data_IF_972220069775
#
_entry.id   IF_972220069775
#
_cell.length_a   1.000
_cell.length_b   1.000
_cell.length_c   1.000
_cell.angle_alpha   90.00
_cell.angle_beta   90.00
_cell.angle_gamma   90.00
#
_symmetry.space_group_name_H-M   'P 1'
#
loop_
_entity.id
_entity.type
_entity.pdbx_description
1 polymer ?
#
# COMPACT_ATOMS: atom_id res chain seq x y z
N UNK A 1 17.60 -4.47 -12.80
CA UNK A 1 17.34 -3.88 -12.24
C UNK A 1 15.94 -3.87 -11.45
N UNK A 2 15.87 -3.69 -10.35
CA UNK A 2 14.63 -4.28 -9.52
C UNK A 2 14.21 -2.92 -8.16
N UNK A 3 12.90 -2.95 -7.97
CA UNK A 3 12.90 -2.40 -6.61
C UNK A 3 12.26 -3.84 -5.47
N UNK A 4 12.71 -3.70 -4.53
CA UNK A 4 12.56 -4.40 -3.68
C UNK A 4 11.82 -3.39 -2.08
N UNK A 5 10.39 -3.85 -1.64
CA UNK A 5 10.36 -3.71 -0.62
C UNK A 5 9.71 -4.62 0.38
N UNK A 6 9.97 -4.49 1.97
CA UNK A 6 9.81 -5.32 2.75
C UNK A 6 9.23 -4.62 4.12
N UNK A 7 8.24 -5.08 4.43
CA UNK A 7 7.37 -4.88 5.90
C UNK A 7 7.01 -6.18 6.30
N UNK A 8 6.37 -6.06 7.40
CA UNK A 8 5.62 -7.11 8.40
C UNK A 8 4.52 -6.92 8.51
N UNK A 9 3.87 -8.07 7.54
CA UNK A 9 3.23 -9.04 6.89
C UNK A 9 1.57 -8.85 8.01
N UNK A 10 1.61 -9.28 9.14
CA UNK A 10 0.90 -9.36 10.36
C UNK A 10 1.00 -8.12 10.71
N UNK A 11 0.83 -6.95 10.36
CA UNK A 11 0.43 -5.68 10.47
C UNK A 11 -0.22 -5.07 8.79
N UNK A 12 0.67 -5.28 8.06
CA UNK A 12 0.09 -4.90 6.55
C UNK A 12 -0.06 -5.65 5.96
N UNK A 13 -1.53 -6.32 5.89
CA UNK A 13 -1.85 -7.98 5.30
C UNK A 13 -2.04 -7.75 4.15
N UNK A 14 -2.05 -6.79 3.83
CA UNK A 14 -2.75 -6.37 1.96
C UNK A 14 -1.87 -5.55 1.38
N UNK A 15 -1.48 -5.77 -0.03
CA UNK A 15 -0.97 -4.66 -0.85
C UNK A 15 -1.48 -4.32 -2.22
N UNK A 16 -1.82 -2.84 -1.46
CA UNK A 16 -2.97 -2.16 -2.60
C UNK A 16 -1.84 -1.56 -3.95
N UNK A 17 -2.10 -2.18 -4.82
CA UNK A 17 -1.97 -1.88 -6.62
C UNK A 17 -2.75 -0.95 -7.43
N UNK A 18 -2.06 0.30 -7.45
CA UNK A 18 -2.57 1.39 -8.07
C UNK A 18 -1.87 1.45 -9.52
N UNK A 19 -2.90 1.81 -10.53
CA UNK A 19 -1.69 1.65 -11.93
C UNK A 19 -2.62 3.42 -12.63
N UNK A 20 -1.65 4.19 -12.92
CA UNK A 20 -1.87 4.93 -13.73
C UNK A 20 -1.20 5.19 -15.10
N UNK A 21 -1.63 5.25 -16.50
CA UNK A 21 -0.84 4.85 -17.19
C UNK A 21 -1.22 6.11 -18.54
N UNK A 22 -1.22 7.05 -17.74
CA UNK A 22 -1.36 8.58 -18.53
C UNK A 22 -2.73 8.66 -18.97
N UNK A 23 -3.93 9.13 -18.07
CA UNK A 23 -5.09 9.01 -18.16
C UNK A 23 -5.33 10.62 -18.70
N UNK A 24 -6.37 10.72 -19.20
CA UNK A 24 -6.19 12.44 -19.75
C UNK A 24 -7.27 13.05 -18.95
N UNK A 25 -7.54 12.93 -17.51
CA UNK A 25 -8.47 13.09 -16.96
C UNK A 25 -7.91 13.54 -15.76
N UNK A 26 -8.30 14.10 -14.91
CA UNK A 26 -7.90 14.17 -13.47
C UNK A 26 -7.60 12.82 -12.74
N UNK A 27 -6.36 13.07 -12.11
CA UNK A 27 -6.03 14.03 -11.20
C UNK A 27 -4.49 14.53 -12.31
N UNK A 28 -3.86 14.06 -12.90
CA UNK A 28 -3.02 13.99 -13.38
C UNK A 28 -2.58 14.55 -15.25
N UNK A 29 -4.09 14.51 -15.39
CA UNK A 29 -4.47 14.89 -17.37
C UNK A 29 -3.19 14.28 -18.09
N UNK A 30 -3.23 13.24 -18.04
CA UNK A 30 -2.05 12.79 -19.19
C UNK A 30 -0.46 13.48 -18.85
N UNK A 31 0.01 13.40 -17.74
CA UNK A 31 1.15 13.76 -17.14
C UNK A 31 1.91 13.28 -16.36
N UNK A 32 1.57 11.80 -16.52
CA UNK A 32 1.88 10.58 -15.06
C UNK A 32 1.65 9.01 -15.47
N UNK A 33 2.77 8.72 -15.37
CA UNK A 33 3.03 7.14 -16.20
C UNK A 33 3.68 6.44 -14.59
N UNK A 34 3.28 5.93 -13.82
CA UNK A 34 3.69 5.39 -12.66
C UNK A 34 2.40 4.09 -12.20
N UNK A 35 2.87 3.73 -11.23
CA UNK A 35 2.07 2.96 -10.43
C UNK A 35 2.77 2.70 -9.07
N UNK A 36 1.91 2.26 -7.86
CA UNK A 36 1.96 2.60 -6.45
C UNK A 36 1.54 1.06 -6.15
N UNK A 37 2.59 0.58 -5.08
CA UNK A 37 2.25 -0.73 -4.45
C UNK A 37 2.36 0.10 -2.92
N UNK A 38 1.25 -0.07 -2.24
CA UNK A 38 0.67 0.46 -1.04
C UNK A 38 0.86 -0.82 -0.11
N UNK A 39 2.08 -0.97 0.71
CA UNK A 39 1.63 -1.49 2.07
C UNK A 39 0.34 -0.97 3.07
N UNK A 40 -1.06 -1.77 3.37
CA UNK A 40 -2.43 -1.45 3.97
C UNK A 40 -2.75 -2.43 4.65
N UNK A 41 -3.24 -1.67 5.38
CA UNK A 41 -3.71 -3.01 6.83
C UNK A 41 -4.98 -3.65 6.74
N UNK A 42 -5.61 -2.94 5.22
CA UNK A 42 -7.23 -3.26 5.10
C UNK A 42 -7.21 -3.22 3.43
N UNK A 43 -8.63 -3.99 3.40
CA UNK A 43 -9.08 -4.21 1.60
C UNK A 43 -9.52 -3.08 1.01
N UNK A 44 -8.81 -2.67 0.16
CA UNK A 44 -9.26 -1.23 -0.87
C UNK A 44 -10.57 -0.81 -0.95
N UNK A 45 -10.82 0.19 0.47
CA UNK A 45 -12.52 0.23 0.79
C UNK A 45 -12.71 1.57 1.27
N UNK A 46 -13.47 2.09 1.47
CA UNK A 46 -13.43 3.10 2.72
C UNK A 46 -14.20 1.89 3.96
N UNK A 47 -14.03 3.25 5.02
CA UNK A 47 -13.61 2.80 6.95
C UNK A 47 -14.89 1.46 6.87
N UNK A 48 -15.98 2.43 6.57
CA UNK A 48 -17.39 1.23 6.67
C UNK A 48 -17.64 -0.31 6.07
N UNK A 49 -16.76 -0.32 4.62
CA UNK A 49 -16.65 -2.08 4.34
C UNK A 49 -15.30 -2.20 4.84
N UNK A 50 -14.74 -1.76 5.06
CA UNK A 50 -13.36 -2.49 5.95
C UNK A 50 -13.88 -2.92 7.50
N UNK A 51 -14.26 -2.01 8.20
CA UNK A 51 -15.32 -2.50 9.47
C UNK A 51 -16.24 -3.42 9.41
N UNK A 52 -16.88 -3.71 8.08
CA UNK A 52 -17.55 -4.94 8.05
C UNK A 52 -16.97 -5.84 7.40
N UNK A 53 -15.76 -6.14 6.44
CA UNK A 53 -15.51 -7.35 6.36
C UNK A 53 -14.11 -7.43 7.75
N UNK A 54 -14.23 -6.95 8.42
CA UNK A 54 -13.48 -7.25 9.71
C UNK A 54 -11.90 -7.26 9.52
N UNK A 55 -11.43 -6.26 8.44
CA UNK A 55 -10.01 -6.16 7.93
C UNK A 55 -9.26 -4.73 8.35
N UNK A 56 -9.97 -3.89 9.27
CA UNK A 56 -9.59 -2.72 9.72
C UNK A 56 -8.95 -3.01 11.12
N UNK A 57 -8.05 -1.99 11.29
CA UNK A 57 -7.28 -2.33 12.71
C UNK A 57 -7.97 -0.87 13.66
N UNK A 58 -7.70 -1.88 14.84
CA UNK A 58 -8.50 -1.05 16.06
C UNK A 58 -7.36 -0.92 17.20
N UNK A 59 -7.14 0.48 17.55
CA UNK A 59 -6.32 0.57 18.29
C UNK A 59 -7.14 1.68 20.21
N UNK A 60 -6.78 0.87 21.09
CA UNK A 60 -7.71 1.32 22.54
C UNK A 60 -7.10 3.00 22.63
N UNK A 61 -7.87 3.39 23.62
CA UNK A 61 -7.25 4.90 24.00
C UNK A 61 -5.76 4.87 24.93
N UNK A 62 -4.62 5.35 24.09
CA UNK A 62 -3.57 5.46 24.95
C UNK A 62 -2.53 4.32 24.07
N UNK A 63 -3.43 3.40 23.46
CA UNK A 63 -2.63 2.33 22.87
C UNK A 63 -1.75 3.40 20.96
N UNK A 64 -0.21 2.42 21.37
CA UNK A 64 -0.08 2.30 19.85
C UNK A 64 0.52 1.49 18.97
N UNK A 65 0.72 1.12 17.94
CA UNK A 65 1.25 0.29 17.18
C UNK A 65 2.35 0.94 16.20
N UNK A 66 3.53 -0.26 16.21
CA UNK A 66 4.88 0.35 15.71
C UNK A 66 5.17 -0.83 14.18
N UNK A 67 5.69 -0.57 13.63
CA UNK A 67 6.43 -1.45 12.52
C UNK A 67 7.17 -0.71 11.67
N UNK A 68 8.14 -1.63 10.55
CA UNK A 68 8.99 -1.36 10.16
C UNK A 68 9.23 -1.39 8.80
N UNK A 69 9.05 -0.83 7.71
CA UNK A 69 9.43 -0.88 5.80
C UNK A 69 10.82 -0.71 6.16
N UNK A 70 11.22 -1.52 4.93
CA UNK A 70 12.54 -1.28 3.96
C UNK A 70 12.27 -1.20 2.74
N UNK A 71 13.33 -0.39 1.92
CA UNK A 71 13.08 -0.67 0.40
C UNK A 71 14.62 -0.65 -0.22
N UNK A 72 14.40 -1.00 -1.23
CA UNK A 72 15.68 -1.44 -1.80
C UNK A 72 15.42 -1.46 -3.24
N UNK A 73 16.86 -0.99 -3.94
CA UNK A 73 17.41 -1.22 -5.18
C UNK A 73 17.68 -1.97 -5.63
N UNK A 74 17.64 -3.43 -6.12
CA UNK A 74 18.10 -4.62 -6.21
C UNK A 74 18.49 -4.94 -8.02
N UNK A 75 19.84 -5.62 -7.61
CA UNK A 75 20.31 -6.09 -8.48
C UNK A 75 20.56 -7.86 -8.77
N UNK A 76 19.56 -8.22 -9.91
CA UNK A 76 19.93 -9.67 -10.17
C UNK A 76 21.03 -9.91 -10.59
N UNK A 77 21.81 -10.80 -10.07
CA UNK A 77 22.66 -11.06 -10.68
C UNK A 77 22.18 -12.49 -11.57
N UNK A 78 23.01 -12.26 -12.94
CA UNK A 78 22.74 -13.53 -14.05
C UNK A 78 22.83 -15.01 -13.20
#
# INVERSE_FOLDING_TARGET
MGFEMIWDVSIFRYLWFWQNYNTPDYPWYGRAWNIALEPCTSYPAGLPEQVKHGTHVTLDGGASLETKYSVGIIWRKP
#
